data_IF_562843261546
#
_entry.id   IF_562843261546
#
_cell.length_a   1.000
_cell.length_b   1.000
_cell.length_c   1.000
_cell.angle_alpha   90.00
_cell.angle_beta   90.00
_cell.angle_gamma   90.00
#
_symmetry.space_group_name_H-M   'P 1'
#
loop_
_entity.id
_entity.type
_entity.pdbx_description
1 polymer ?
#
# COMPACT_ATOMS: atom_id res chain seq x y z
N UNK A 1 31.68 -19.84 -30.69
CA UNK A 1 30.48 -18.91 -30.76
C UNK A 1 29.23 -19.34 -30.00
N UNK A 2 29.08 -20.81 -29.75
CA UNK A 2 28.19 -21.25 -28.80
C UNK A 2 27.82 -21.03 -27.92
N UNK A 3 28.85 -20.82 -26.82
CA UNK A 3 28.97 -20.59 -25.67
C UNK A 3 27.88 -19.17 -25.08
N UNK A 4 28.38 -18.09 -26.22
CA UNK A 4 27.91 -16.75 -26.19
C UNK A 4 26.42 -16.42 -26.03
N UNK A 5 26.29 -17.77 -26.89
CA UNK A 5 24.53 -17.58 -27.13
C UNK A 5 23.58 -18.06 -26.38
N UNK A 6 24.49 -19.51 -25.40
CA UNK A 6 23.47 -19.87 -24.51
C UNK A 6 23.27 -18.79 -23.32
N UNK A 7 24.87 -17.98 -23.23
CA UNK A 7 24.35 -17.17 -21.84
C UNK A 7 23.62 -15.62 -22.12
N UNK A 8 23.76 -15.48 -23.01
CA UNK A 8 22.59 -14.10 -23.53
C UNK A 8 21.06 -14.64 -23.34
N UNK A 9 20.41 -16.18 -24.04
CA UNK A 9 19.08 -16.77 -23.64
C UNK A 9 18.88 -17.24 -22.40
N UNK A 10 19.60 -17.32 -21.63
CA UNK A 10 19.57 -17.66 -19.70
C UNK A 10 19.79 -16.23 -19.10
N UNK A 11 19.73 -15.27 -19.64
CA UNK A 11 20.26 -13.40 -19.41
C UNK A 11 18.57 -13.18 -19.33
N UNK A 12 17.48 -13.56 -21.08
CA UNK A 12 16.60 -13.15 -21.45
C UNK A 12 15.81 -13.62 -20.51
N UNK A 13 15.66 -15.21 -20.71
CA UNK A 13 14.66 -15.98 -19.36
C UNK A 13 14.65 -15.13 -18.08
N UNK A 14 16.16 -14.87 -17.74
CA UNK A 14 15.41 -14.73 -16.29
C UNK A 14 14.97 -13.19 -16.15
N UNK A 15 15.58 -12.31 -17.02
CA UNK A 15 14.68 -10.68 -17.06
C UNK A 15 12.83 -11.15 -17.44
N UNK A 16 12.94 -12.17 -18.10
CA UNK A 16 11.05 -12.38 -18.76
C UNK A 16 10.52 -13.34 -17.19
N UNK A 17 10.90 -14.30 -16.29
CA UNK A 17 10.71 -14.31 -15.38
C UNK A 17 10.59 -13.17 -14.07
N UNK A 18 11.43 -12.29 -14.14
CA UNK A 18 11.56 -11.20 -13.18
C UNK A 18 10.37 -10.57 -13.80
N UNK A 19 9.89 -10.19 -14.58
CA UNK A 19 8.94 -9.33 -15.15
C UNK A 19 7.48 -9.81 -15.10
N UNK A 20 7.36 -11.38 -15.24
CA UNK A 20 6.11 -11.88 -14.71
C UNK A 20 5.96 -11.78 -13.34
N UNK A 21 6.92 -11.81 -12.36
CA UNK A 21 6.64 -11.37 -10.95
C UNK A 21 6.11 -10.20 -10.92
N UNK A 22 6.64 -9.25 -11.11
CA UNK A 22 6.68 -7.57 -11.24
C UNK A 22 5.05 -7.67 -11.69
N UNK A 23 4.75 -8.29 -12.71
CA UNK A 23 3.36 -8.05 -13.09
C UNK A 23 2.24 -8.57 -12.41
N UNK A 24 2.58 -10.04 -11.58
CA UNK A 24 1.81 -10.60 -10.63
C UNK A 24 1.89 -9.43 -9.42
N UNK A 25 3.04 -9.29 -9.00
CA UNK A 25 3.51 -8.66 -7.82
C UNK A 25 2.06 -6.89 -7.73
N UNK A 26 2.66 -6.43 -8.94
CA UNK A 26 1.41 -4.92 -9.36
C UNK A 26 0.06 -5.54 -8.67
N UNK A 27 -0.78 -7.03 -9.96
CA UNK A 27 -1.91 -7.56 -9.99
C UNK A 27 -2.35 -7.56 -8.48
N UNK A 28 -1.58 -8.15 -7.79
CA UNK A 28 -2.49 -8.34 -6.24
C UNK A 28 -1.91 -7.12 -5.14
N UNK A 29 -1.15 -5.86 -5.73
CA UNK A 29 -1.28 -4.78 -5.10
C UNK A 29 -2.39 -4.04 -5.51
N UNK A 30 -2.99 -4.08 -6.48
CA UNK A 30 -4.11 -3.52 -7.20
C UNK A 30 -5.46 -4.31 -6.72
N UNK A 31 -5.38 -5.35 -6.02
CA UNK A 31 -6.30 -6.12 -5.84
C UNK A 31 -6.38 -5.76 -4.29
N UNK A 32 -5.45 -6.18 -3.57
CA UNK A 32 -5.23 -5.99 -2.44
C UNK A 32 -5.44 -4.59 -1.54
N UNK A 33 -5.51 -3.16 -2.10
CA UNK A 33 -5.08 -2.27 -1.88
C UNK A 33 -7.20 -1.62 -1.40
N UNK A 34 -7.22 -1.70 -2.17
CA UNK A 34 -9.14 -1.40 -2.09
C UNK A 34 -9.55 -3.09 -1.25
N UNK A 35 -9.39 -4.10 -1.53
CA UNK A 35 -9.94 -4.89 -0.30
C UNK A 35 -9.53 -5.03 1.29
N UNK A 36 -7.75 -4.44 1.25
CA UNK A 36 -7.71 -3.67 2.86
C UNK A 36 -8.47 -2.87 3.23
N UNK A 37 -8.87 -1.95 2.48
CA UNK A 37 -9.97 -0.71 3.11
C UNK A 37 -11.20 -1.17 3.19
N UNK A 38 -11.82 -2.37 2.58
CA UNK A 38 -13.03 -2.00 2.71
C UNK A 38 -13.04 -3.36 3.88
N UNK A 39 -12.19 -4.43 4.09
CA UNK A 39 -12.24 -4.91 4.97
C UNK A 39 -12.08 -4.90 6.39
N UNK A 40 -11.13 -3.31 6.46
CA UNK A 40 -10.53 -3.02 7.72
C UNK A 40 -12.06 -1.69 7.83
N UNK A 41 -12.68 -0.93 7.12
CA UNK A 41 -13.73 0.31 7.19
C UNK A 41 -15.12 -0.51 8.15
N UNK A 42 -15.00 -2.03 7.32
CA UNK A 42 -16.62 -2.50 7.73
C UNK A 42 -16.76 -2.85 9.06
N UNK A 43 -17.06 -2.04 9.80
CA UNK A 43 -16.77 -2.35 11.58
C UNK A 43 -18.27 -2.91 12.09
N UNK A 44 -19.43 -3.43 11.14
CA UNK A 44 -20.59 -4.05 11.37
C UNK A 44 -19.91 -5.61 11.48
N UNK A 45 -18.86 -5.98 10.01
CA UNK A 45 -18.50 -7.18 10.14
C UNK A 45 -17.95 -7.99 11.44
N UNK A 46 -17.55 -7.09 12.36
CA UNK A 46 -16.61 -7.14 13.54
C UNK A 46 -18.12 -7.30 14.57
N UNK A 47 -19.35 -6.94 14.35
CA UNK A 47 -20.34 -6.64 15.65
C UNK A 47 -20.81 -8.05 15.56
N UNK A 48 -20.83 -9.55 14.23
CA UNK A 48 -21.65 -10.29 14.78
C UNK A 48 -20.16 -11.20 14.93
N UNK A 49 -19.45 -10.94 15.94
CA UNK A 49 -18.61 -11.71 16.91
C UNK A 49 -18.28 -13.18 16.36
N UNK A 50 -17.52 -13.11 15.06
CA UNK A 50 -17.13 -14.57 14.78
C UNK A 50 -15.71 -14.30 13.87
N UNK A 51 -15.11 -15.25 14.56
CA UNK A 51 -13.72 -15.71 14.25
C UNK A 51 -13.32 -15.64 12.39
N UNK A 52 -14.42 -15.73 12.07
CA UNK A 52 -14.32 -16.10 10.75
C UNK A 52 -13.98 -14.58 9.68
N UNK A 53 -14.33 -13.97 10.47
CA UNK A 53 -14.21 -12.00 10.23
C UNK A 53 -12.94 -11.71 10.06
N UNK A 54 -12.20 -12.18 11.09
CA UNK A 54 -10.47 -11.89 10.89
C UNK A 54 -10.06 -12.04 9.88
N UNK A 55 -10.33 -13.42 8.96
CA UNK A 55 -10.36 -13.77 7.94
C UNK A 55 -9.72 -12.87 6.40
N UNK A 56 -11.12 -12.18 6.54
CA UNK A 56 -11.13 -10.84 4.89
C UNK A 56 -10.04 -10.23 5.52
N UNK A 57 -9.36 -9.62 6.31
CA UNK A 57 -8.13 -8.27 6.88
C UNK A 57 -7.24 -9.42 6.61
N UNK A 58 -6.91 -10.29 7.19
CA UNK A 58 -5.78 -11.00 6.94
C UNK A 58 -5.73 -11.17 5.93
N UNK A 59 -6.46 -12.20 5.20
CA UNK A 59 -6.45 -12.43 3.59
C UNK A 59 -5.80 -11.30 2.52
N UNK A 60 -6.67 -10.16 2.73
CA UNK A 60 -6.53 -9.12 2.37
C UNK A 60 -5.14 -8.15 2.43
N UNK A 61 -4.48 -8.53 3.81
CA UNK A 61 -2.94 -7.90 4.16
C UNK A 61 -2.31 -9.00 3.36
N UNK A 62 -2.22 -10.24 3.54
CA UNK A 62 -1.93 -11.14 3.07
C UNK A 62 -1.29 -10.91 1.18
N UNK A 63 -2.70 -10.77 0.93
CA UNK A 63 -2.17 -10.43 -0.43
C UNK A 63 -1.82 -9.30 -0.87
N UNK A 64 -1.44 -8.13 -0.04
CA UNK A 64 -0.83 -7.06 -0.20
C UNK A 64 0.78 -7.67 0.25
N UNK A 65 0.92 -8.51 0.81
CA UNK A 65 2.39 -9.33 1.55
C UNK A 65 2.91 -9.90 0.41
N UNK A 66 2.30 -10.94 -0.41
CA UNK A 66 2.55 -11.68 -1.43
C UNK A 66 2.63 -10.80 -3.11
N UNK A 67 1.90 -9.57 -3.02
CA UNK A 67 2.31 -9.07 -3.98
C UNK A 67 3.98 -8.66 -3.64
N UNK A 68 4.17 -7.72 -2.49
CA UNK A 68 5.20 -7.00 -2.57
C UNK A 68 6.32 -8.26 -2.19
N UNK A 69 6.57 -10.07 -2.02
CA UNK A 69 6.99 -10.69 -2.03
C UNK A 69 7.57 -11.04 -3.38
N UNK A 70 6.53 -10.43 -4.81
CA UNK A 70 6.52 -10.82 -5.87
C UNK A 70 7.52 -9.54 -6.18
N UNK A 71 7.43 -8.44 -6.21
CA UNK A 71 8.13 -7.00 -6.20
C UNK A 71 9.38 -7.24 -5.72
N UNK A 72 9.66 -8.06 -4.94
CA UNK A 72 10.98 -8.02 -4.25
C UNK A 72 12.32 -8.75 -5.41
N UNK A 73 11.50 -9.98 -6.11
CA UNK A 73 11.92 -10.80 -6.97
C UNK A 73 12.67 -9.67 -7.79
N UNK A 74 12.11 -8.66 -8.43
CA UNK A 74 12.32 -7.60 -9.42
C UNK A 74 13.77 -6.66 -9.21
N UNK A 75 14.71 -6.93 -9.93
CA UNK A 75 15.73 -5.64 -9.88
C UNK A 75 16.63 -6.17 -8.85
N UNK A 76 16.69 -7.19 -8.05
CA UNK A 76 17.51 -7.13 -6.92
C UNK A 76 18.87 -6.70 -6.53
N UNK A 77 19.54 -6.30 -7.73
CA UNK A 77 21.00 -5.40 -7.83
C UNK A 77 20.77 -4.14 -7.49
N UNK A 78 19.39 -3.58 -7.58
CA UNK A 78 19.19 -1.85 -7.57
C UNK A 78 19.11 -1.84 -5.69
N UNK A 79 19.81 -1.49 -4.72
CA UNK A 79 20.05 -1.09 -3.38
C UNK A 79 18.56 -0.05 -3.32
N UNK A 80 18.71 1.32 -4.09
CA UNK A 80 17.77 2.03 -3.44
C UNK A 80 16.01 1.54 -3.62
N UNK A 81 15.98 0.54 -4.88
CA UNK A 81 14.34 -0.35 -5.18
C UNK A 81 14.41 -0.98 -3.66
N UNK A 82 15.41 -1.97 -3.48
CA UNK A 82 15.13 -2.89 -2.36
C UNK A 82 15.23 -2.20 -1.01
N UNK A 83 15.72 -0.94 -0.58
CA UNK A 83 15.82 -0.61 0.32
C UNK A 83 14.34 -0.27 1.01
N UNK A 84 13.74 0.45 -0.66
CA UNK A 84 12.72 0.83 -0.36
C UNK A 84 11.44 -0.39 -0.47
N UNK A 85 11.22 -1.52 -0.90
CA UNK A 85 10.35 -2.51 -0.56
C UNK A 85 10.81 -3.38 1.16
N UNK A 86 11.99 -3.53 0.94
CA UNK A 86 12.34 -3.76 2.59
C UNK A 86 11.20 -2.70 3.51
N UNK A 87 11.38 -1.66 3.69
CA UNK A 87 10.80 -0.52 4.46
C UNK A 87 9.27 -0.80 4.60
N UNK A 88 8.80 -0.99 3.22
CA UNK A 88 7.41 -1.20 2.78
C UNK A 88 7.04 -2.82 3.52
N UNK A 89 7.50 -3.79 3.02
CA UNK A 89 7.49 -5.44 3.74
C UNK A 89 7.29 -4.93 5.17
N UNK A 90 8.32 -4.38 5.60
CA UNK A 90 7.98 -4.16 6.98
C UNK A 90 7.08 -3.58 7.96
N UNK A 91 6.51 -2.60 7.31
CA UNK A 91 5.53 -1.68 7.62
C UNK A 91 4.39 -2.41 7.44
N UNK A 92 4.70 -3.40 6.25
CA UNK A 92 3.17 -4.43 5.86
C UNK A 92 3.06 -6.05 7.00
N UNK A 93 3.91 -6.39 7.45
CA UNK A 93 4.27 -6.70 8.50
C UNK A 93 3.80 -6.39 9.56
N UNK A 94 4.36 -5.40 9.74
CA UNK A 94 3.37 -4.50 11.18
C UNK A 94 1.98 -4.43 10.95
N UNK A 95 1.73 -4.02 10.12
CA UNK A 95 0.30 -3.79 9.77
C UNK A 95 -0.77 -5.06 9.54
N UNK A 96 -0.32 -6.17 9.08
CA UNK A 96 -1.05 -7.51 9.20
C UNK A 96 -0.79 -8.30 10.31
N UNK A 97 0.05 -7.60 11.73
CA UNK A 97 0.24 -8.14 13.31
C UNK A 97 -0.77 -7.75 13.87
N UNK A 98 -1.27 -6.15 13.35
CA UNK A 98 -2.01 -5.22 14.10
C UNK A 98 -3.23 -5.31 13.62
N UNK A 99 -3.92 -5.78 12.67
CA UNK A 99 -5.09 -6.16 12.06
C UNK A 99 -5.93 -6.58 13.17
N UNK A 100 -5.33 -7.63 13.64
CA UNK A 100 -6.78 -8.25 14.75
C UNK A 100 -7.13 -7.54 15.61
N UNK A 101 -6.39 -6.76 16.06
CA UNK A 101 -6.75 -5.59 17.28
C UNK A 101 -8.14 -4.67 16.70
N UNK A 102 -8.16 -4.59 15.26
CA UNK A 102 -9.41 -4.18 14.91
C UNK A 102 -11.07 -4.76 15.97
N UNK A 103 -10.66 -6.00 15.59
CA UNK A 103 -11.85 -7.07 16.79
C UNK A 103 -11.52 -7.01 17.99
N UNK A 104 -10.65 -6.98 18.78
CA UNK A 104 -10.23 -6.71 20.36
C UNK A 104 -10.73 -5.66 20.68
N UNK A 105 -10.80 -4.14 19.60
CA UNK A 105 -11.04 -3.09 20.09
C UNK A 105 -12.69 -3.17 19.83
N UNK A 106 -13.43 -3.86 18.98
CA UNK A 106 -14.77 -3.56 19.18
C UNK A 106 -15.51 -4.85 20.18
N UNK A 107 -14.87 -6.02 20.59
CA UNK A 107 -15.20 -6.94 21.83
C UNK A 107 -14.67 -6.51 22.95
N UNK A 108 -13.85 -5.72 23.43
CA UNK A 108 -13.72 -4.82 24.56
C UNK A 108 -13.07 -3.82 24.44
N UNK A 109 -14.15 -2.26 24.10
CA UNK A 109 -13.90 -1.16 24.11
C UNK A 109 -13.08 -0.20 25.32
N UNK A 110 -13.56 -0.73 26.34
CA UNK A 110 -12.98 -0.06 27.45
C UNK A 110 -11.79 -0.37 27.83
N UNK A 111 -10.93 -1.31 26.86
CA UNK A 111 -9.28 -1.55 27.48
C UNK A 111 -8.50 -0.40 26.84
N UNK A 112 -8.43 0.14 27.19
CA UNK A 112 -7.55 1.09 26.25
C UNK A 112 -5.93 0.57 25.46
N UNK A 113 -5.67 -0.32 25.69
CA UNK A 113 -4.40 -1.54 25.29
C UNK A 113 -5.07 -1.25 23.34
N UNK A 114 -6.22 -1.63 23.63
CA UNK A 114 -6.80 -2.18 22.15
C UNK A 114 -6.62 -0.75 21.15
N UNK A 115 -7.22 0.19 21.89
CA UNK A 115 -7.33 1.52 21.66
C UNK A 115 -6.14 2.23 21.07
N UNK A 116 -5.03 1.83 21.89
CA UNK A 116 -3.73 2.35 20.96
C UNK A 116 -3.16 0.96 20.05
N UNK A 117 -3.48 0.12 20.11
CA UNK A 117 -3.52 -1.08 19.35
C UNK A 117 -4.01 -0.17 17.37
N UNK A 118 -5.03 0.00 17.49
CA UNK A 118 -6.24 0.32 16.52
C UNK A 118 -5.76 1.75 15.80
N UNK A 119 -4.40 2.75 16.59
CA UNK A 119 -4.27 3.83 16.04
C UNK A 119 -2.85 3.63 15.56
N UNK A 120 -1.49 2.54 16.46
CA UNK A 120 -1.43 2.35 15.38
C UNK A 120 -1.10 1.77 14.36
N UNK A 121 -2.66 0.89 14.05
CA UNK A 121 -2.50 0.16 13.09
C UNK A 121 -2.82 1.36 12.02
N UNK A 122 -3.79 2.22 12.40
CA UNK A 122 -3.81 3.33 10.96
C UNK A 122 -3.07 4.19 10.88
N UNK A 123 -1.84 4.54 11.69
CA UNK A 123 -0.40 5.02 11.20
C UNK A 123 0.32 4.54 10.66
N UNK A 124 0.34 3.15 11.10
CA UNK A 124 0.86 1.74 10.14
C UNK A 124 0.56 1.80 8.53
N UNK A 125 -0.70 2.17 8.72
CA UNK A 125 -1.03 1.87 7.20
C UNK A 125 -1.12 3.08 6.43
N UNK A 126 -1.01 4.09 7.31
CA UNK A 126 -0.77 5.52 6.11
C UNK A 126 0.64 5.42 6.17
N UNK A 127 1.37 5.30 7.05
CA UNK A 127 3.20 4.35 6.61
C UNK A 127 3.62 3.78 5.45
N UNK A 128 3.18 3.02 5.82
CA UNK A 128 2.61 1.77 4.68
C UNK A 128 2.31 2.29 2.90
N UNK A 129 1.26 2.91 2.99
CA UNK A 129 0.87 3.37 1.98
C UNK A 129 1.99 4.82 1.28
N UNK A 130 2.49 5.49 1.83
CA UNK A 130 3.13 6.21 1.76
C UNK A 130 4.54 5.69 0.84
N UNK A 131 5.28 4.65 1.90
CA UNK A 131 6.32 4.09 1.59
C UNK A 131 6.10 3.42 0.14
N UNK A 132 4.75 2.57 0.06
CA UNK A 132 4.41 2.07 -1.32
C UNK A 132 4.06 3.11 -2.56
N UNK A 133 3.58 3.86 -2.03
CA UNK A 133 3.77 5.26 -3.22
C UNK A 133 5.30 5.84 -3.58
N UNK A 134 6.23 5.81 -2.46
CA UNK A 134 8.11 5.72 -3.00
C UNK A 134 8.36 4.85 -3.84
N UNK A 135 8.08 3.48 -3.26
CA UNK A 135 8.50 2.50 -3.96
C UNK A 135 8.01 2.22 -5.51
N UNK A 136 6.63 2.69 -6.09
CA UNK A 136 5.93 2.79 -7.15
C UNK A 136 6.74 4.11 -8.02
N UNK A 137 6.85 4.77 -7.37
CA UNK A 137 8.08 6.18 -8.32
C UNK A 137 8.82 5.71 -8.76
N UNK A 138 9.66 5.28 -7.78
CA UNK A 138 10.72 4.57 -8.09
C UNK A 138 10.71 3.26 -9.34
N UNK A 139 9.63 2.17 -9.07
CA UNK A 139 10.00 1.62 -9.93
C UNK A 139 9.37 2.26 -11.61
N UNK A 140 8.86 3.32 -11.74
CA UNK A 140 8.37 3.92 -12.75
C UNK A 140 9.63 4.94 -13.43
N UNK A 141 10.55 5.09 -12.84
CA UNK A 141 11.87 5.11 -12.76
C UNK A 141 12.67 4.45 -13.73
N UNK A 142 12.58 3.12 -13.01
CA UNK A 142 13.34 2.14 -13.97
C UNK A 142 12.94 1.81 -15.33
N UNK A 143 11.28 2.74 -15.64
CA UNK A 143 11.08 1.96 -17.24
C UNK A 143 11.32 3.20 -17.83
N UNK A 144 11.43 2.80 -19.49
CA UNK A 144 12.13 3.80 -20.41
C UNK A 144 10.57 4.97 -20.72
N UNK A 145 9.77 5.06 -19.89
CA UNK A 145 8.57 5.57 -20.64
C UNK A 145 8.52 7.57 -20.01
N UNK A 146 8.67 8.60 -20.38
CA UNK A 146 8.97 9.78 -20.31
C UNK A 146 7.46 10.09 -19.45
N UNK A 147 6.69 9.78 -20.02
CA UNK A 147 5.09 9.93 -19.73
C UNK A 147 4.71 9.34 -18.14
N UNK A 148 5.01 8.44 -18.28
CA UNK A 148 4.90 7.48 -17.10
C UNK A 148 5.51 8.12 -16.01
N UNK A 149 6.67 8.17 -16.00
CA UNK A 149 7.64 8.82 -15.08
C UNK A 149 6.86 10.45 -14.66
N UNK A 150 6.62 11.14 -15.35
CA UNK A 150 6.23 12.26 -15.39
C UNK A 150 4.95 12.46 -14.40
N UNK A 151 3.89 11.03 -14.73
CA UNK A 151 3.03 11.18 -14.33
C UNK A 151 2.75 10.70 -12.90
N UNK A 152 3.68 9.71 -13.08
CA UNK A 152 3.96 8.76 -11.14
C UNK A 152 4.57 10.07 -10.40
N UNK A 153 5.15 10.88 -10.94
CA UNK A 153 6.17 11.74 -9.95
C UNK A 153 5.25 12.77 -9.17
N UNK A 154 3.65 13.13 -10.31
CA UNK A 154 2.62 14.06 -9.78
C UNK A 154 1.80 13.47 -8.73
N UNK A 155 1.44 12.49 -9.13
CA UNK A 155 0.40 11.53 -8.81
C UNK A 155 1.08 10.82 -7.23
N UNK A 156 2.20 10.19 -7.26
CA UNK A 156 2.83 9.63 -5.62
C UNK A 156 3.47 10.65 -5.32
N UNK A 157 3.87 12.04 -5.67
CA UNK A 157 4.17 13.20 -5.07
C UNK A 157 3.08 13.19 -4.38
N UNK A 158 1.54 14.18 -4.97
CA UNK A 158 1.08 14.71 -4.16
C UNK A 158 0.06 14.11 -3.14
N UNK A 159 -0.07 12.57 -3.55
CA UNK A 159 -1.02 11.42 -2.73
C UNK A 159 0.66 11.21 -1.69
N UNK A 160 1.33 11.49 -1.44
CA UNK A 160 2.76 11.26 -0.09
C UNK A 160 2.53 12.37 0.90
N UNK A 161 2.48 13.96 -0.41
CA UNK A 161 2.12 15.07 0.71
C UNK A 161 0.17 15.12 1.47
N UNK A 162 -0.14 14.51 0.67
CA UNK A 162 -1.78 14.44 1.23
C UNK A 162 -1.77 13.31 2.28
N UNK A 163 -0.90 12.27 2.58
CA UNK A 163 -0.70 11.12 3.32
C UNK A 163 0.01 12.05 4.76
N UNK A 164 1.22 13.05 4.44
CA UNK A 164 1.74 13.43 5.43
C UNK A 164 0.81 14.44 6.43
N UNK A 165 0.35 15.60 5.48
CA UNK A 165 -0.73 15.88 6.29
C UNK A 165 -1.72 15.53 7.27
N UNK A 166 -2.53 14.44 6.08
CA UNK A 166 -3.29 13.61 7.42
C UNK A 166 -2.70 13.31 8.60
N UNK A 167 -1.69 12.41 8.33
CA UNK A 167 -0.75 12.11 9.56
C UNK A 167 0.03 13.23 10.70
N UNK A 168 0.10 14.51 10.43
CA UNK A 168 0.02 15.74 11.05
C UNK A 168 -1.49 15.92 11.74
N UNK A 169 -2.10 16.08 10.55
CA UNK A 169 -3.48 16.53 11.65
C UNK A 169 -4.21 15.38 12.42
N UNK A 170 -4.00 13.88 12.68
CA UNK A 170 -4.18 12.95 13.34
C UNK A 170 -2.95 12.96 14.98
N UNK A 171 -1.52 12.91 14.49
CA UNK A 171 -1.02 13.71 15.62
C UNK A 171 -1.52 15.18 16.35
N UNK A 172 -1.88 15.94 15.70
CA UNK A 172 -2.17 17.20 16.14
C UNK A 172 -3.93 16.71 17.25
N UNK A 173 -4.46 16.44 16.78
CA UNK A 173 -5.96 15.46 16.96
C UNK A 173 -5.60 14.39 18.08
N UNK A 174 -4.35 13.67 18.38
CA UNK A 174 -3.90 13.16 19.35
C UNK A 174 -3.34 13.43 20.49
N UNK A 175 -2.45 14.71 19.96
CA UNK A 175 -1.95 15.68 21.02
C UNK A 175 -2.71 16.66 21.80
N UNK A 176 -4.09 16.59 21.59
CA UNK A 176 -4.93 17.49 22.28
C UNK A 176 -5.58 16.03 23.28
N UNK A 177 -5.51 15.15 22.98
CA UNK A 177 -5.53 14.32 24.13
C UNK A 177 -5.00 14.23 26.15
N UNK A 178 -3.40 15.06 25.66
CA UNK A 178 -3.03 14.93 26.52
C UNK A 178 -2.95 16.59 27.30
N UNK A 179 -3.83 17.33 26.47
CA UNK A 179 -4.17 18.46 27.74
C UNK A 179 -4.96 18.62 28.53
N UNK A 180 -4.87 18.88 29.53
CA UNK A 180 -5.95 18.33 31.19
C UNK A 180 -6.66 19.22 31.06
N UNK A 181 -6.81 20.61 30.54
CA UNK A 181 -7.60 21.78 30.57
C UNK A 181 -8.06 22.54 29.15
N UNK A 182 -8.70 21.74 28.69
CA UNK A 182 -9.54 22.29 27.20
C UNK A 182 -10.46 23.04 27.35
N UNK A 183 -10.77 24.47 27.24
CA UNK A 183 -12.21 25.49 26.96
C UNK A 183 -13.24 24.59 26.35
N UNK A 184 -13.88 24.99 27.35
CA UNK A 184 -15.47 24.10 27.63
C UNK A 184 -15.75 24.19 25.75
N UNK A 185 -16.02 25.34 25.03
CA UNK A 185 -16.15 25.60 23.74
C UNK A 185 -15.14 24.73 22.83
N UNK A 186 -14.41 24.71 23.10
CA UNK A 186 -13.42 24.02 22.24
C UNK A 186 -13.61 22.50 22.57
N UNK A 187 -13.96 21.76 23.76
CA UNK A 187 -14.18 20.55 24.08
C UNK A 187 -15.36 20.04 23.52
N UNK A 188 -16.42 20.89 23.37
CA UNK A 188 -17.51 20.85 22.29
C UNK A 188 -17.73 20.39 21.00
N UNK A 189 -16.53 21.14 20.32
CA UNK A 189 -16.02 20.98 18.90
C UNK A 189 -15.70 19.94 18.79
N UNK A 190 -14.76 19.56 19.55
CA UNK A 190 -13.94 17.88 19.67
C UNK A 190 -15.03 17.33 19.36
N UNK A 191 -15.93 16.88 20.49
CA UNK A 191 -17.03 16.08 20.62
C UNK A 191 -17.60 15.62 19.55
N UNK A 192 -17.73 17.03 18.77
CA UNK A 192 -18.85 16.57 17.45
C UNK A 192 -18.02 16.11 16.67
N UNK A 193 -16.78 16.84 16.55
CA UNK A 193 -15.71 16.07 15.28
C UNK A 193 -15.49 14.86 15.48
N UNK A 194 -15.89 14.34 16.63
CA UNK A 194 -15.61 12.52 17.07
C UNK A 194 -16.23 11.76 16.30
N UNK A 195 -17.46 12.65 15.94
CA UNK A 195 -18.40 11.60 15.40
C UNK A 195 -18.30 11.50 13.65
N UNK A 196 -17.45 12.40 13.54
CA UNK A 196 -17.07 12.76 12.13
C UNK A 196 -15.57 12.11 11.37
N UNK A 197 -14.79 11.77 12.70
CA UNK A 197 -13.73 11.58 12.46
C UNK A 197 -13.23 10.03 11.54
N UNK A 198 -14.37 9.35 11.85
CA UNK A 198 -14.43 7.97 11.50
C UNK A 198 -14.80 7.80 9.56
N UNK A 199 -15.94 8.50 9.19
CA UNK A 199 -16.14 8.80 8.22
C UNK A 199 -15.41 9.80 7.02
N UNK A 200 -14.56 11.10 7.73
CA UNK A 200 -13.50 11.50 7.15
C UNK A 200 -12.79 10.68 7.00
N UNK A 201 -11.82 9.99 7.19
CA UNK A 201 -10.70 9.56 7.55
C UNK A 201 -11.15 8.41 6.66
N UNK A 202 -12.31 7.44 6.34
CA UNK A 202 -12.66 6.73 5.05
C UNK A 202 -12.11 7.36 3.84
N UNK A 203 -13.22 8.53 3.71
CA UNK A 203 -13.42 8.90 2.58
C UNK A 203 -12.12 9.51 1.96
N UNK A 204 -11.09 10.31 2.96
CA UNK A 204 -10.15 10.85 2.75
C UNK A 204 -8.72 9.70 2.21
N UNK A 205 -9.37 8.86 3.08
CA UNK A 205 -8.35 7.53 2.64
C UNK A 205 -8.35 6.83 1.54
N UNK A 206 -9.86 6.90 0.80
CA UNK A 206 -10.29 7.08 -0.37
C UNK A 206 -9.73 7.09 -1.78
N UNK A 207 -9.57 8.53 -1.38
CA UNK A 207 -8.04 9.23 -2.60
C UNK A 207 -6.99 8.77 -2.38
N UNK A 208 -6.37 8.38 -0.80
CA UNK A 208 -4.37 8.39 -1.35
C UNK A 208 -4.89 6.57 -2.14
N UNK A 209 -5.68 5.69 -1.66
CA UNK A 209 -5.97 4.66 -2.00
C UNK A 209 -5.96 4.29 -3.71
N UNK A 210 -6.65 5.02 -3.93
CA UNK A 210 -7.32 5.43 -5.70
C UNK A 210 -6.06 5.93 -6.40
N UNK A 211 -5.70 6.53 -6.10
CA UNK A 211 -4.57 7.53 -6.99
C UNK A 211 -3.46 5.95 -6.70
N UNK A 212 -2.96 5.52 -5.85
CA UNK A 212 -1.97 4.54 -6.14
C UNK A 212 -2.64 3.77 -6.63
N UNK A 213 -3.63 2.99 -6.65
CA UNK A 213 -3.95 2.06 -7.52
C UNK A 213 -4.03 2.48 -9.11
N UNK A 214 -4.47 3.91 -9.35
CA UNK A 214 -4.09 4.42 -10.68
C UNK A 214 -3.01 4.02 -11.24
N UNK A 215 -2.11 4.26 -10.21
CA UNK A 215 -0.58 4.14 -10.88
C UNK A 215 -0.04 2.64 -10.50
N UNK A 216 -0.62 1.86 -10.69
CA UNK A 216 -0.59 0.40 -10.06
C UNK A 216 -0.53 0.40 -11.36
N UNK A 217 -1.77 0.09 -11.73
CA UNK A 217 -2.73 0.29 -12.86
C UNK A 217 -1.83 0.54 -14.22
N UNK A 218 -1.47 2.11 -14.37
CA UNK A 218 -0.42 2.40 -15.42
C UNK A 218 1.09 1.75 -15.32
N UNK A 219 1.35 1.59 -14.92
CA UNK A 219 2.60 0.59 -14.55
C UNK A 219 2.19 -0.81 -15.31
N UNK A 220 1.47 -1.48 -14.66
CA UNK A 220 1.03 -2.85 -15.23
C UNK A 220 0.66 -2.63 -16.81
N UNK A 221 0.01 -1.64 -17.14
CA UNK A 221 0.08 -1.61 -18.74
C UNK A 221 1.35 -1.23 -19.65
N UNK A 222 2.35 -0.22 -18.97
CA UNK A 222 3.46 0.07 -19.87
C UNK A 222 4.13 -1.02 -19.34
N UNK A 223 4.30 -1.91 -18.76
CA UNK A 223 5.23 -3.02 -18.69
C UNK A 223 4.74 -4.26 -19.97
N UNK A 224 3.13 -4.27 -19.61
CA UNK A 224 2.83 -5.37 -20.83
C UNK A 224 2.90 -5.31 -22.05
N UNK A 225 2.76 -3.30 -22.50
CA UNK A 225 3.27 -3.46 -23.04
C UNK A 225 4.60 -3.19 -24.11
N UNK A 226 5.46 -3.25 -23.64
CA UNK A 226 7.14 -3.46 -23.54
C UNK A 226 7.36 -4.75 -24.25
N UNK A 227 6.20 -5.82 -23.31
CA UNK A 227 6.49 -7.17 -23.41
C UNK A 227 6.01 -7.78 -24.74
N UNK A 228 4.98 -7.04 -25.09
CA UNK A 228 4.16 -7.12 -25.95
C UNK A 228 4.56 -7.03 -27.41
N UNK A 229 5.69 -6.01 -27.57
CA UNK A 229 6.52 -5.13 -28.49
C UNK A 229 7.76 -6.63 -28.10
N UNK A 230 8.08 -7.05 -27.79
CA UNK A 230 9.55 -7.87 -27.86
C UNK A 230 8.76 -9.26 -27.99
N UNK A 231 7.54 -9.91 -27.81
CA UNK A 231 7.54 -10.78 -28.15
C UNK A 231 6.96 -10.86 -29.98
N UNK A 232 6.56 -9.57 -30.15
CA UNK A 232 6.03 -9.65 -31.97
C UNK A 232 7.25 -9.53 -32.44
N UNK A 233 8.27 -8.64 -31.67
CA UNK A 233 9.28 -8.50 -32.50
C UNK A 233 10.43 -9.73 -32.82
N UNK A 234 10.07 -10.89 -31.81
CA UNK A 234 10.86 -12.12 -32.31
C UNK A 234 10.29 -13.22 -33.27
N UNK A 235 8.62 -12.58 -33.23
CA UNK A 235 7.94 -13.56 -34.31
C UNK A 235 8.27 -13.60 -35.80
N UNK A 236 8.79 -11.94 -35.94
CA UNK A 236 9.29 -11.11 -37.20
C UNK A 236 10.30 -11.99 -37.92
N UNK A 237 11.57 -11.84 -36.92
CA UNK A 237 12.69 -12.60 -37.27
C UNK A 237 12.71 -14.29 -37.43
N UNK A 238 11.67 -14.81 -36.66
CA UNK A 238 12.06 -16.45 -37.55
C UNK A 238 11.22 -16.66 -38.97
#
# INVERSE_FOLDING_TARGET
>A
MEMLSGSHRQQEDAIMRSVVHLLRGLSALFWGLPLVLLAEAHTELYAKGRWTVLMAPWAANGLLLFGLGQLHRFQMQERIWRSALDRVMLLGIIHFGLTPFLFFWHAFPYQSFFGHSVHLLFISGMLYLHQLNYAIRRLAFMIPDPTLRQDTELFTGLNRRVLSFLMGLGMLYWSMGWLTAIPAPLYALLKMVDHLIPVAVVLLMVMPVSMTMTMVWKLKESIFAVLDERTSGSRVSD
#
